data_IF_875260587622
#
_entry.id   IF_875260587622
#
_cell.length_a   1.000
_cell.length_b   1.000
_cell.length_c   1.000
_cell.angle_alpha   90.00
_cell.angle_beta   90.00
_cell.angle_gamma   90.00
#
_symmetry.space_group_name_H-M   'P 1'
#
loop_
_entity.id
_entity.type
_entity.pdbx_description
1 polymer ?
#
# COMPACT_ATOMS: atom_id res chain seq x y z
N UNK A 1 22.55 -12.68 -66.76
CA UNK A 1 23.48 -13.01 -65.47
C UNK A 1 23.18 -11.14 -64.47
N UNK A 2 21.80 -11.74 -64.02
CA UNK A 2 21.25 -10.79 -63.31
C UNK A 2 21.56 -10.43 -61.87
N UNK A 3 22.08 -9.30 -61.75
CA UNK A 3 22.94 -8.91 -60.20
C UNK A 3 21.63 -8.19 -59.76
N UNK A 4 20.86 -8.63 -59.12
CA UNK A 4 19.96 -8.23 -57.99
C UNK A 4 20.26 -8.04 -56.42
N UNK A 5 20.88 -6.16 -56.65
CA UNK A 5 21.15 -5.53 -55.19
C UNK A 5 20.40 -5.89 -54.31
N UNK A 6 19.59 -6.48 -53.68
CA UNK A 6 18.48 -6.34 -52.62
C UNK A 6 19.26 -5.25 -51.49
N UNK A 7 18.79 -4.08 -51.43
CA UNK A 7 19.04 -3.45 -50.23
C UNK A 7 17.99 -3.60 -49.25
N UNK A 8 18.98 -3.94 -48.08
CA UNK A 8 18.49 -4.37 -46.95
C UNK A 8 17.77 -3.08 -46.03
N UNK A 9 16.43 -3.12 -46.00
CA UNK A 9 15.79 -2.19 -45.12
C UNK A 9 16.16 -2.62 -43.61
N UNK A 10 16.85 -1.66 -42.89
CA UNK A 10 16.82 -2.39 -41.65
C UNK A 10 15.80 -0.82 -41.44
N UNK A 11 15.10 -1.73 -40.60
CA UNK A 11 13.57 -1.76 -39.45
C UNK A 11 14.02 -0.98 -38.28
N UNK A 12 13.57 0.70 -37.72
CA UNK A 12 13.86 0.74 -36.24
C UNK A 12 14.82 0.91 -35.34
N UNK A 13 15.44 2.52 -35.92
CA UNK A 13 16.45 2.72 -34.89
C UNK A 13 15.57 4.38 -33.70
N UNK A 14 14.27 4.51 -34.95
CA UNK A 14 13.31 5.41 -34.21
C UNK A 14 12.44 5.15 -33.15
N UNK A 15 11.90 3.83 -33.48
CA UNK A 15 10.53 3.57 -32.76
C UNK A 15 10.98 3.05 -30.90
N UNK A 16 12.62 2.68 -30.94
CA UNK A 16 13.23 2.55 -29.48
C UNK A 16 13.29 4.00 -29.01
N UNK A 17 13.24 5.19 -29.46
CA UNK A 17 13.94 6.30 -28.99
C UNK A 17 12.71 7.03 -28.26
N UNK A 18 11.39 6.54 -28.62
CA UNK A 18 10.15 7.13 -27.93
C UNK A 18 9.61 6.18 -27.21
N UNK A 19 10.21 4.83 -27.16
CA UNK A 19 10.18 3.94 -25.85
C UNK A 19 10.73 4.23 -24.64
N UNK A 20 12.73 4.68 -25.04
CA UNK A 20 12.91 4.95 -23.95
C UNK A 20 12.63 6.60 -23.32
N UNK A 21 12.31 6.77 -24.23
CA UNK A 21 11.71 8.41 -23.53
C UNK A 21 10.80 8.20 -22.54
N UNK A 22 9.50 7.55 -22.99
CA UNK A 22 8.23 7.48 -22.17
C UNK A 22 8.98 6.67 -21.00
N UNK A 23 9.61 5.91 -21.18
CA UNK A 23 9.86 5.11 -19.74
C UNK A 23 11.48 5.63 -19.40
N UNK A 24 11.86 6.44 -19.25
CA UNK A 24 12.14 7.78 -18.53
C UNK A 24 11.67 8.52 -17.91
N UNK A 25 10.84 9.29 -18.52
CA UNK A 25 9.41 9.78 -18.16
C UNK A 25 8.65 9.11 -16.79
N UNK A 26 8.43 7.69 -17.03
CA UNK A 26 7.76 6.78 -16.01
C UNK A 26 8.87 6.86 -14.76
N UNK A 27 9.68 6.57 -14.91
CA UNK A 27 10.48 6.12 -14.09
C UNK A 27 10.76 7.69 -12.82
N UNK A 28 11.14 9.03 -13.74
CA UNK A 28 10.53 10.24 -13.15
C UNK A 28 9.68 10.98 -12.21
N UNK A 29 8.23 9.78 -12.60
CA UNK A 29 7.12 9.78 -11.99
C UNK A 29 7.28 8.81 -10.98
N UNK A 30 7.86 8.28 -10.66
CA UNK A 30 7.93 7.07 -9.74
C UNK A 30 9.09 7.49 -8.94
N UNK A 31 10.21 8.03 -9.12
CA UNK A 31 10.94 8.44 -8.36
C UNK A 31 10.65 9.62 -7.39
N UNK A 32 9.64 10.53 -8.33
CA UNK A 32 8.65 11.70 -7.79
C UNK A 32 7.88 11.21 -6.13
N UNK A 33 6.61 10.01 -6.88
CA UNK A 33 5.79 9.26 -5.88
C UNK A 33 6.14 8.97 -4.57
N UNK A 34 7.48 8.34 -4.97
CA UNK A 34 8.37 7.40 -3.93
C UNK A 34 8.77 8.41 -2.95
N UNK A 35 9.52 9.50 -3.31
CA UNK A 35 9.96 10.90 -1.93
C UNK A 35 8.88 11.61 -1.57
N UNK A 36 7.75 11.44 -2.00
CA UNK A 36 6.27 11.94 -1.68
C UNK A 36 5.90 11.16 -0.51
N UNK A 37 6.23 9.73 -0.35
CA UNK A 37 5.65 9.10 -0.02
C UNK A 37 6.43 8.19 1.35
N UNK A 38 7.66 8.57 1.28
CA UNK A 38 8.98 8.92 2.12
C UNK A 38 8.84 9.66 2.63
N UNK A 39 7.92 11.12 2.27
CA UNK A 39 8.28 12.73 2.98
C UNK A 39 6.65 12.44 4.02
N UNK A 40 5.84 11.49 3.39
CA UNK A 40 4.65 11.34 4.18
C UNK A 40 4.81 10.27 5.33
N UNK A 41 5.64 9.17 5.28
CA UNK A 41 5.87 7.95 6.29
C UNK A 41 6.35 8.80 7.37
N UNK A 42 7.44 9.75 6.97
CA UNK A 42 7.99 10.62 8.43
C UNK A 42 7.55 11.22 8.90
N UNK A 43 6.47 12.35 8.08
CA UNK A 43 5.34 12.94 8.58
C UNK A 43 4.40 12.36 9.72
N UNK A 44 4.21 11.00 9.32
CA UNK A 44 3.42 10.14 10.24
C UNK A 44 4.06 9.56 11.11
N UNK A 45 5.14 9.20 11.56
CA UNK A 45 6.03 8.90 12.45
C UNK A 45 6.64 9.90 13.28
N UNK A 46 6.48 11.19 12.90
CA UNK A 46 7.15 12.27 13.83
C UNK A 46 5.58 12.63 14.32
N UNK A 47 4.18 12.66 13.76
CA UNK A 47 3.61 12.76 14.81
C UNK A 47 2.84 11.76 15.46
N UNK A 48 3.30 10.93 15.16
CA UNK A 48 3.42 9.03 16.16
C UNK A 48 4.17 9.32 17.41
N UNK A 49 5.82 9.84 17.17
CA UNK A 49 6.26 10.01 18.26
C UNK A 49 5.93 11.28 19.17
N UNK A 50 5.69 12.34 18.21
CA UNK A 50 5.00 13.45 19.34
C UNK A 50 3.50 13.05 20.15
N UNK A 51 2.70 12.06 19.37
CA UNK A 51 1.40 11.29 20.24
C UNK A 51 1.67 10.77 21.56
N UNK A 52 2.98 10.06 21.14
CA UNK A 52 3.54 9.08 22.72
C UNK A 52 3.86 9.83 23.72
N UNK A 53 4.71 11.25 23.14
CA UNK A 53 4.78 12.25 24.27
C UNK A 53 3.96 13.02 24.83
N UNK A 54 2.55 13.06 24.20
CA UNK A 54 1.24 14.18 24.68
C UNK A 54 0.71 13.54 25.61
N UNK A 55 0.51 12.18 26.33
CA UNK A 55 -0.18 11.00 27.05
C UNK A 55 -0.19 10.30 26.78
N UNK A 56 0.64 9.30 27.94
CA UNK A 56 0.53 8.18 28.29
C UNK A 56 -0.86 8.21 29.50
N UNK A 57 -2.08 8.78 28.60
CA UNK A 57 -3.37 7.83 29.74
C UNK A 57 -3.07 6.51 29.50
N UNK A 58 -2.72 5.60 29.58
CA UNK A 58 -3.37 4.23 29.54
C UNK A 58 -4.92 4.16 28.95
N UNK A 59 -5.12 4.21 27.90
CA UNK A 59 -6.18 4.04 27.53
C UNK A 59 -6.87 2.70 26.88
N UNK A 60 -6.53 1.66 28.08
CA UNK A 60 -6.68 0.13 27.96
C UNK A 60 -7.87 0.11 26.46
N UNK A 61 -7.41 0.32 25.26
CA UNK A 61 -7.64 0.31 24.06
C UNK A 61 -7.54 -0.59 23.51
N UNK A 62 -8.49 -1.67 22.72
CA UNK A 62 -7.81 -2.70 21.79
C UNK A 62 -7.88 -2.23 20.46
N UNK A 63 -6.92 -2.89 20.29
CA UNK A 63 -6.89 -2.98 18.27
C UNK A 63 -6.99 -3.99 17.78
N UNK A 64 -8.03 -4.46 16.98
CA UNK A 64 -7.88 -5.87 15.56
C UNK A 64 -7.77 -5.58 14.34
N UNK A 65 -6.48 -6.29 13.84
CA UNK A 65 -6.88 -6.44 12.35
C UNK A 65 -6.70 -7.17 11.80
N UNK A 66 -7.61 -7.30 10.72
CA UNK A 66 -7.77 -8.89 9.73
C UNK A 66 -7.30 -8.27 8.43
N UNK A 67 -6.41 -9.28 7.38
CA UNK A 67 -6.23 -8.88 6.46
C UNK A 67 -7.09 -9.79 5.39
N UNK A 68 -8.07 -9.70 4.76
CA UNK A 68 -8.56 -10.66 3.73
C UNK A 68 -8.43 -10.45 2.36
N UNK A 69 -8.50 -11.41 1.09
CA UNK A 69 -8.73 -11.19 -0.15
C UNK A 69 -9.51 -9.92 -0.67
N UNK A 70 -11.09 -10.43 -0.18
CA UNK A 70 -11.82 -9.48 -0.67
C UNK A 70 -11.97 -8.38 0.33
N UNK A 71 -12.23 -8.20 1.08
CA UNK A 71 -12.12 -6.79 2.19
C UNK A 71 -11.26 -5.88 2.27
N UNK A 72 -10.15 -6.92 1.75
CA UNK A 72 -8.40 -6.02 1.90
C UNK A 72 -8.44 -5.92 3.72
N UNK A 73 -7.60 -5.22 4.08
CA UNK A 73 -7.20 -4.36 5.43
C UNK A 73 -7.99 -4.21 5.97
N UNK A 74 -8.62 -4.70 7.32
CA UNK A 74 -9.83 -3.96 7.75
C UNK A 74 -9.36 -3.74 9.58
N UNK A 75 -9.39 -2.98 10.29
CA UNK A 75 -8.89 -2.50 11.27
C UNK A 75 -10.21 -1.74 11.73
N UNK A 76 -10.37 -2.54 13.24
CA UNK A 76 -11.38 -1.95 14.35
C UNK A 76 -11.22 -1.79 15.99
N UNK A 77 -11.35 -0.97 16.28
CA UNK A 77 -11.04 -0.54 17.93
C UNK A 77 -12.21 -0.82 18.55
N UNK A 78 -11.44 -0.79 20.60
CA UNK A 78 -12.61 -1.28 21.16
C UNK A 78 -11.70 -0.83 22.62
N UNK A 79 -12.70 -0.89 23.50
CA UNK A 79 -12.70 -0.78 25.31
C UNK A 79 -12.15 -2.36 25.65
N UNK A 80 -12.26 -3.15 24.71
CA UNK A 80 -12.04 -4.33 25.04
C UNK A 80 -11.59 -5.10 23.82
N UNK A 81 -10.47 -6.08 23.80
CA UNK A 81 -10.26 -7.14 22.89
C UNK A 81 -11.61 -8.12 21.98
N UNK A 82 -12.64 -7.92 22.76
CA UNK A 82 -14.15 -8.79 22.26
C UNK A 82 -14.51 -7.66 21.54
N UNK A 83 -14.52 -6.24 21.72
CA UNK A 83 -15.43 -5.06 21.31
C UNK A 83 -14.61 -4.95 19.91
N UNK A 84 -12.85 -4.86 19.97
CA UNK A 84 -12.30 -4.49 18.78
C UNK A 84 -12.38 -5.61 17.66
N UNK A 85 -12.60 -7.43 18.02
CA UNK A 85 -12.66 -7.96 17.25
C UNK A 85 -13.90 -7.81 16.21
N UNK A 86 -14.70 -7.64 17.52
CA UNK A 86 -16.45 -7.61 16.64
C UNK A 86 -16.65 -6.78 15.60
N UNK A 87 -16.69 -5.59 16.20
CA UNK A 87 -15.74 -4.13 14.79
C UNK A 87 -15.15 -4.63 13.33
N UNK A 88 -13.80 -5.02 13.86
CA UNK A 88 -13.00 -5.80 13.15
C UNK A 88 -13.79 -6.73 11.94
N UNK A 89 -14.64 -7.87 12.63
CA UNK A 89 -14.87 -8.77 12.11
C UNK A 89 -16.57 -7.98 11.21
N UNK A 90 -17.05 -7.51 11.78
CA UNK A 90 -18.18 -6.63 11.11
C UNK A 90 -18.37 -6.00 10.19
N UNK A 91 -16.94 -5.17 9.82
CA UNK A 91 -16.50 -4.49 8.95
C UNK A 91 -15.88 -5.48 8.07
N UNK A 92 -15.26 -6.18 8.03
CA UNK A 92 -14.83 -7.13 7.28
C UNK A 92 -16.43 -8.17 5.89
N UNK A 93 -17.19 -8.03 6.92
CA UNK A 93 -18.24 -8.57 6.45
C UNK A 93 -19.17 -7.24 5.50
N UNK A 94 -19.28 -6.38 6.08
CA UNK A 94 -20.05 -5.15 5.15
C UNK A 94 -19.30 -5.19 4.12
N UNK A 95 -17.64 -5.41 3.70
CA UNK A 95 -16.99 -5.44 2.84
C UNK A 95 -16.52 -6.55 2.11
N UNK A 96 -17.90 -7.58 2.23
CA UNK A 96 -18.25 -9.02 1.28
C UNK A 96 -16.64 -9.87 1.57
N UNK A 97 -16.05 -9.52 2.43
CA UNK A 97 -14.73 -10.68 3.12
C UNK A 97 -15.11 -12.03 3.50
N UNK A 98 -14.37 -12.98 3.37
CA UNK A 98 -14.20 -14.21 4.17
C UNK A 98 -13.90 -13.97 5.95
N UNK A 99 -14.41 -13.62 6.34
CA UNK A 99 -14.04 -13.07 7.92
C UNK A 99 -13.77 -14.21 9.15
N UNK A 100 -13.02 -14.75 9.52
CA UNK A 100 -12.51 -15.68 10.75
C UNK A 100 -12.13 -15.13 11.89
N UNK A 101 -12.03 -15.13 12.98
CA UNK A 101 -11.74 -14.77 14.11
C UNK A 101 -10.50 -15.20 14.42
N UNK A 102 -9.97 -16.33 13.75
CA UNK A 102 -8.46 -16.71 13.83
C UNK A 102 -7.85 -16.34 13.17
N UNK A 103 -7.80 -15.11 12.34
CA UNK A 103 -7.02 -14.54 11.16
C UNK A 103 -6.83 -13.06 12.18
N UNK A 104 -7.63 -12.65 13.07
CA UNK A 104 -7.36 -11.44 13.68
C UNK A 104 -5.91 -11.30 14.28
N UNK A 105 -5.40 -9.95 14.23
CA UNK A 105 -4.72 -9.81 15.05
C UNK A 105 -4.75 -8.54 16.18
N UNK A 106 -4.84 -8.92 17.52
CA UNK A 106 -5.29 -8.09 18.17
C UNK A 106 -4.20 -7.53 19.10
N UNK A 107 -3.89 -6.30 19.50
CA UNK A 107 -2.78 -5.58 20.53
C UNK A 107 -4.01 -4.19 21.38
N UNK A 108 -3.29 -4.57 22.80
CA UNK A 108 -3.60 -3.41 23.57
C UNK A 108 -2.73 -2.16 22.65
N UNK A 109 -3.41 -1.18 22.82
CA UNK A 109 -2.94 0.12 23.03
C UNK A 109 -1.85 0.53 24.02
N UNK A 110 -0.62 0.07 24.65
CA UNK A 110 0.55 0.26 25.61
C UNK A 110 0.54 2.25 25.98
#
# INVERSE_FOLDING_TARGET
MVLASGFISTPSIADNSDEIFSLRQELQLLRSDILRLESKVHELEKQMKNRDKAGHKNSNKWGCYLDDLSAGGVYGTGRTEMEAKGKTLATCKEKGGTCFEMNLKCSADQ
#
